data_IF_201370975831
#
_entry.id   IF_201370975831
#
_cell.length_a   1.000
_cell.length_b   1.000
_cell.length_c   1.000
_cell.angle_alpha   90.00
_cell.angle_beta   90.00
_cell.angle_gamma   90.00
#
_symmetry.space_group_name_H-M   'P 1'
#
loop_
_entity.id
_entity.type
_entity.pdbx_description
1 polymer ?
#
# COMPACT_ATOMS: atom_id res chain seq x y z
N UNK A 1 -0.44 15.72 -0.53
CA UNK A 1 1.07 15.87 -0.36
C UNK A 1 1.17 17.14 -1.30
N UNK A 2 2.40 18.32 -1.02
CA UNK A 2 2.33 19.35 -1.41
C UNK A 2 3.78 18.79 -2.21
N UNK A 3 4.29 19.19 -2.80
CA UNK A 3 5.39 18.88 -3.51
C UNK A 3 6.40 20.37 -3.87
N UNK A 4 7.81 19.99 -3.42
CA UNK A 4 8.78 21.30 -3.88
C UNK A 4 9.07 20.98 -4.83
N UNK A 5 9.28 22.22 -5.40
CA UNK A 5 9.63 22.77 -6.78
C UNK A 5 10.83 22.63 -6.96
N UNK A 6 11.50 21.42 -7.38
CA UNK A 6 12.65 20.35 -7.33
C UNK A 6 12.45 19.35 -8.23
N UNK A 7 13.27 18.73 -8.96
CA UNK A 7 12.88 17.50 -10.01
C UNK A 7 12.94 16.46 -9.46
N UNK A 8 11.61 15.92 -8.90
CA UNK A 8 11.70 14.48 -8.12
C UNK A 8 12.27 13.29 -8.95
N UNK A 9 13.12 12.26 -8.53
CA UNK A 9 13.57 11.11 -8.82
C UNK A 9 12.78 10.40 -8.69
N UNK A 10 12.26 10.26 -7.34
CA UNK A 10 11.96 9.16 -7.20
C UNK A 10 10.10 9.00 -6.30
N UNK A 11 9.68 8.07 -6.06
CA UNK A 11 8.51 8.50 -5.45
C UNK A 11 8.25 6.78 -4.51
N UNK A 12 8.09 6.66 -3.42
CA UNK A 12 7.63 5.80 -2.73
C UNK A 12 6.39 5.87 -1.78
N UNK A 13 5.58 4.59 -1.77
CA UNK A 13 4.87 4.73 -0.94
C UNK A 13 4.59 3.32 0.12
N UNK A 14 4.66 3.13 0.84
CA UNK A 14 4.64 2.05 2.07
C UNK A 14 3.27 2.16 2.65
N UNK A 15 2.84 0.79 3.50
CA UNK A 15 2.27 0.66 4.29
C UNK A 15 2.08 -0.59 4.89
N UNK A 16 1.45 -0.93 5.96
CA UNK A 16 1.04 -2.52 6.20
C UNK A 16 0.02 -2.76 5.95
N UNK A 17 -0.03 -3.94 4.96
CA UNK A 17 -1.70 -3.89 4.58
C UNK A 17 -2.09 -5.34 4.53
N UNK A 18 -3.47 -5.75 4.40
CA UNK A 18 -3.76 -6.78 3.93
C UNK A 18 -4.95 -6.90 3.59
N UNK A 19 -5.95 -8.24 3.43
CA UNK A 19 -7.08 -8.33 3.32
C UNK A 19 -8.03 -8.40 4.49
N UNK A 20 -9.12 -7.73 4.65
CA UNK A 20 -10.25 -7.65 5.57
C UNK A 20 -11.75 -8.95 5.42
N UNK A 21 -11.40 -9.70 6.30
CA UNK A 21 -12.36 -10.60 6.77
C UNK A 21 -13.70 -10.01 7.76
N UNK A 22 -14.69 -10.84 8.44
CA UNK A 22 -15.08 -10.63 9.81
C UNK A 22 -14.21 -10.66 10.56
N UNK A 23 -13.34 -11.64 10.76
CA UNK A 23 -12.41 -12.02 11.07
C UNK A 23 -10.87 -12.37 11.02
N UNK A 24 -9.96 -12.75 11.51
CA UNK A 24 -8.84 -13.31 10.69
C UNK A 24 -9.22 -14.68 9.81
N UNK A 25 -8.96 -14.33 8.31
CA UNK A 25 -9.23 -15.15 7.65
C UNK A 25 -7.68 -15.46 7.10
N UNK A 26 -6.74 -16.53 6.74
CA UNK A 26 -5.72 -17.04 6.28
C UNK A 26 -5.55 -17.53 4.47
N UNK A 27 -7.27 -17.81 4.30
CA UNK A 27 -7.81 -17.96 3.18
C UNK A 27 -8.51 -16.64 2.79
N UNK A 28 -8.42 -15.30 2.91
CA UNK A 28 -8.82 -14.61 1.90
C UNK A 28 -8.19 -13.39 0.74
N UNK A 29 -8.39 -13.80 -0.09
CA UNK A 29 -7.69 -12.98 -1.39
C UNK A 29 -8.17 -11.84 -1.70
N UNK A 30 -7.21 -10.55 -1.98
CA UNK A 30 -8.01 -9.11 -2.11
C UNK A 30 -7.40 -8.48 -2.91
N UNK A 31 -7.40 -8.13 -3.80
CA UNK A 31 -6.33 -6.85 -5.11
C UNK A 31 -6.52 -5.71 -4.62
N UNK A 32 -5.33 -5.36 -3.81
CA UNK A 32 -4.73 -4.28 -3.59
C UNK A 32 -4.16 -3.27 -4.29
N UNK A 33 -5.09 -1.97 -4.70
CA UNK A 33 -4.34 -1.09 -5.73
C UNK A 33 -4.07 -0.01 -5.64
N UNK A 34 -2.81 0.40 -5.99
CA UNK A 34 -2.54 1.68 -5.61
C UNK A 34 -2.22 2.74 -6.89
N UNK A 35 -2.98 3.97 -6.83
CA UNK A 35 -2.91 4.96 -7.59
C UNK A 35 -2.06 6.25 -7.04
N UNK A 36 -1.48 7.02 -8.31
CA UNK A 36 -0.62 7.93 -8.05
C UNK A 36 -1.22 9.37 -8.77
N UNK A 37 -1.75 10.47 -8.54
CA UNK A 37 -2.63 11.51 -9.16
C UNK A 37 -3.63 10.82 -10.15
N UNK A 38 -4.45 10.02 -9.81
CA UNK A 38 -5.68 8.96 -10.17
C UNK A 38 -4.87 7.68 -11.45
N UNK A 39 -4.07 7.98 -11.52
CA UNK A 39 -2.79 6.43 -12.28
C UNK A 39 -2.79 5.65 -11.68
N UNK A 40 -3.09 4.33 -12.41
CA UNK A 40 -2.75 3.15 -11.51
C UNK A 40 -1.20 2.72 -11.85
N UNK A 41 -0.12 2.55 -10.20
CA UNK A 41 0.74 1.96 -10.13
C UNK A 41 0.72 0.12 -10.68
N UNK A 42 -0.42 -0.26 -9.95
CA UNK A 42 -0.36 -1.67 -9.83
C UNK A 42 -1.09 -2.04 -8.31
N UNK A 43 -1.29 -3.37 -9.03
CA UNK A 43 -2.02 -4.33 -7.86
C UNK A 43 -1.12 -5.25 -7.03
N UNK A 44 -1.28 -5.06 -5.61
CA UNK A 44 -1.04 -6.54 -5.01
C UNK A 44 -1.96 -7.39 -4.70
N UNK A 45 -2.01 -8.36 -4.73
CA UNK A 45 -2.83 -9.58 -4.61
C UNK A 45 -2.51 -10.10 -2.51
N UNK A 46 -3.34 -9.45 -2.02
CA UNK A 46 -3.47 -9.74 -0.84
C UNK A 46 -4.15 -11.25 -0.79
N UNK A 47 -2.73 -12.40 -0.01
CA UNK A 47 -3.75 -13.74 0.41
C UNK A 47 -4.98 -13.95 1.34
N UNK A 48 -4.69 -12.84 2.52
CA UNK A 48 -4.92 -13.09 3.85
C UNK A 48 -5.27 -12.23 4.10
N UNK A 49 -6.54 -12.04 5.18
CA UNK A 49 -6.91 -10.95 6.75
C UNK A 49 -6.11 -11.82 7.58
N UNK A 50 -4.75 -11.82 8.02
CA UNK A 50 -3.52 -12.34 8.90
C UNK A 50 -4.13 -12.62 10.26
N UNK A 51 -4.13 -13.37 11.02
CA UNK A 51 -4.08 -13.73 12.07
C UNK A 51 -3.70 -15.33 12.72
N UNK A 52 -3.77 -15.79 13.55
CA UNK A 52 -3.48 -17.25 14.23
C UNK A 52 -1.87 -16.65 14.70
N UNK A 53 -1.34 -15.80 14.68
CA UNK A 53 -0.18 -15.13 15.91
C UNK A 53 -0.87 -13.83 16.22
N UNK A 54 -0.25 -13.36 17.15
CA UNK A 54 -0.48 -11.81 17.67
C UNK A 54 0.66 -10.73 16.45
N UNK A 55 -0.07 -9.86 16.31
CA UNK A 55 1.06 -9.05 15.94
C UNK A 55 1.81 -8.10 16.75
N UNK A 56 3.31 -7.90 16.48
CA UNK A 56 4.14 -7.27 17.54
C UNK A 56 3.60 -6.27 18.37
N UNK A 57 2.81 -5.42 17.77
CA UNK A 57 2.63 -3.83 18.16
C UNK A 57 1.35 -4.15 18.86
N UNK A 58 0.89 -5.09 18.19
CA UNK A 58 -0.64 -5.08 19.09
C UNK A 58 -0.98 -4.82 20.58
N UNK A 59 -2.04 -4.21 21.04
CA UNK A 59 -1.72 -3.73 22.64
C UNK A 59 -3.06 -4.91 23.10
N UNK A 60 -2.56 -5.22 24.68
CA UNK A 60 -3.02 -6.58 24.86
C UNK A 60 -4.72 -6.56 24.88
N UNK A 61 -5.46 -5.76 24.93
CA UNK A 61 -7.06 -5.88 24.29
C UNK A 61 -6.91 -5.93 23.33
N UNK A 62 -6.28 -6.06 22.74
CA UNK A 62 -6.51 -6.39 21.24
C UNK A 62 -6.88 -7.78 20.79
N UNK A 63 -8.43 -8.21 20.46
CA UNK A 63 -9.03 -10.09 20.57
C UNK A 63 -8.15 -10.87 19.45
N UNK A 64 -7.87 -11.90 19.95
CA UNK A 64 -7.18 -12.76 19.29
C UNK A 64 -7.64 -13.38 18.01
N UNK A 65 -8.85 -13.17 17.60
CA UNK A 65 -9.72 -13.36 16.94
C UNK A 65 -10.06 -12.52 15.35
N UNK A 66 -9.25 -11.36 15.93
CA UNK A 66 -9.23 -10.60 14.63
C UNK A 66 -7.88 -10.25 14.48
N UNK A 67 -7.84 -9.22 12.94
CA UNK A 67 -6.47 -8.96 12.35
C UNK A 67 -5.71 -8.65 12.78
N UNK A 68 -4.29 -9.54 12.81
CA UNK A 68 -3.50 -9.38 13.86
C UNK A 68 -2.23 -8.61 12.96
N UNK A 69 -1.86 -8.96 11.92
CA UNK A 69 -0.33 -7.89 11.16
C UNK A 69 -1.55 -8.06 10.15
N UNK A 70 -0.08 -7.17 9.15
CA UNK A 70 0.04 -7.70 7.10
C UNK A 70 1.04 -7.33 7.10
N UNK A 71 1.06 -7.16 5.77
CA UNK A 71 2.24 -7.58 4.98
C UNK A 71 3.30 -6.15 4.48
N UNK A 72 4.10 -5.50 5.03
CA UNK A 72 4.70 -4.23 4.41
C UNK A 72 4.97 -4.33 3.01
N UNK A 73 4.10 -3.43 2.43
CA UNK A 73 4.17 -3.37 0.71
C UNK A 73 4.83 -1.86 0.39
N UNK A 74 5.72 -2.06 -0.41
CA UNK A 74 6.32 -0.74 -0.77
C UNK A 74 6.48 -0.59 -2.20
N UNK A 75 5.54 0.34 -2.87
CA UNK A 75 5.31 0.62 -4.54
C UNK A 75 6.07 2.16 -4.54
N UNK A 76 7.05 2.11 -5.57
CA UNK A 76 8.13 2.70 -6.10
C UNK A 76 7.82 3.33 -7.71
N UNK A 77 8.06 4.75 -7.80
CA UNK A 77 8.06 5.00 -9.18
C UNK A 77 9.02 5.58 -9.49
N UNK A 78 9.92 5.51 -10.74
CA UNK A 78 11.02 6.01 -10.70
C UNK A 78 11.63 6.55 -12.34
N UNK A 79 11.65 6.89 -12.79
CA UNK A 79 11.96 7.23 -14.37
C UNK A 79 12.06 6.56 -15.10
N UNK A 80 12.42 4.99 -14.84
CA UNK A 80 12.39 4.00 -15.92
C UNK A 80 11.42 2.92 -15.30
N UNK A 81 10.60 3.38 -14.76
CA UNK A 81 9.45 2.16 -14.38
C UNK A 81 8.83 2.51 -13.08
N UNK A 82 7.65 1.58 -12.58
CA UNK A 82 7.09 1.35 -11.36
C UNK A 82 7.00 0.04 -10.99
N UNK A 83 7.59 -0.43 -9.16
CA UNK A 83 8.19 -1.78 -8.77
C UNK A 83 6.96 -1.47 -7.46
N UNK A 84 6.79 -2.87 -7.58
CA UNK A 84 6.46 -3.29 -6.09
C UNK A 84 6.94 -4.14 -5.48
N UNK A 85 7.69 -3.72 -3.97
CA UNK A 85 9.06 -4.77 -3.62
C UNK A 85 9.94 -4.70 -4.18
N UNK A 86 10.45 -3.68 -5.00
CA UNK A 86 11.67 -3.80 -6.22
C UNK A 86 11.08 -5.04 -7.14
N UNK A 87 10.09 -5.26 -7.25
CA UNK A 87 9.66 -5.99 -8.56
C UNK A 87 8.95 -5.24 -9.73
N UNK A 88 9.56 -5.23 -10.91
CA UNK A 88 8.96 -4.37 -12.16
C UNK A 88 7.32 -4.54 -12.65
N UNK A 89 6.78 -3.47 -12.36
CA UNK A 89 5.09 -3.86 -12.72
C UNK A 89 5.18 -3.70 -13.97
N UNK A 90 5.79 -2.37 -14.25
CA UNK A 90 5.47 -1.73 -16.02
C UNK A 90 7.07 -0.81 -15.63
N UNK A 91 6.72 -0.54 -17.22
CA UNK A 91 7.60 0.28 -17.87
C UNK A 91 7.26 1.90 -17.36
N UNK A 92 6.64 2.62 -16.86
CA UNK A 92 5.64 3.49 -16.43
C UNK A 92 6.48 4.70 -15.37
N UNK A 93 7.44 5.43 -16.04
CA UNK A 93 8.07 5.75 -14.94
C UNK A 93 7.40 7.31 -14.69
N UNK A 94 7.74 7.95 -14.00
CA UNK A 94 7.24 9.71 -13.34
C UNK A 94 6.25 10.88 -14.37
N UNK A 95 6.69 10.84 -15.95
CA UNK A 95 6.26 11.17 -16.51
C UNK A 95 4.82 10.82 -16.78
N UNK A 96 4.26 9.54 -16.40
CA UNK A 96 3.00 8.73 -16.79
C UNK A 96 2.00 9.57 -15.54
N UNK A 97 2.91 9.89 -14.48
CA UNK A 97 1.64 10.47 -12.97
C UNK A 97 1.44 11.76 -13.35
N UNK A 98 1.55 12.10 -14.02
CA UNK A 98 1.16 13.58 -13.85
C UNK A 98 1.86 14.48 -13.13
N UNK A 99 2.88 14.10 -12.39
CA UNK A 99 3.73 14.93 -11.09
C UNK A 99 4.28 16.06 -11.74
N UNK A 100 4.92 16.46 -12.42
CA UNK A 100 4.88 18.25 -13.10
C UNK A 100 4.06 18.85 -13.43
N UNK A 101 2.75 18.25 -13.53
CA UNK A 101 2.35 19.56 -13.70
C UNK A 101 1.05 19.77 -12.90
N UNK A 102 1.82 19.54 -11.96
CA UNK A 102 0.61 19.56 -10.60
C UNK A 102 1.66 20.18 -9.16
N UNK A 103 0.87 20.71 -8.54
CA UNK A 103 1.66 21.37 -6.84
C UNK A 103 1.45 20.10 -6.17
N UNK A 104 0.91 19.15 -5.82
CA UNK A 104 0.67 17.92 -5.14
C UNK A 104 0.56 16.53 -5.82
N UNK A 105 1.24 15.62 -4.58
CA UNK A 105 0.45 14.60 -5.09
C UNK A 105 -0.50 13.58 -4.07
N UNK A 106 -1.45 13.11 -4.74
CA UNK A 106 -2.72 12.54 -4.54
C UNK A 106 -2.51 11.10 -4.34
N UNK A 107 -2.23 10.00 -3.45
CA UNK A 107 -1.97 8.86 -2.60
C UNK A 107 -3.80 8.37 -3.16
N UNK A 108 -3.96 6.79 -3.36
CA UNK A 108 -5.02 5.68 -3.62
C UNK A 108 -4.60 5.18 -3.14
N UNK A 109 -5.45 3.94 -2.38
CA UNK A 109 -5.55 2.87 -2.11
C UNK A 109 -6.58 1.98 -1.82
N UNK A 110 -6.71 1.60 -3.02
CA UNK A 110 -8.37 0.59 -3.21
C UNK A 110 -8.26 -0.83 -4.24
N UNK A 111 -9.73 -0.95 -3.91
CA UNK A 111 -9.87 -2.41 -4.91
C UNK A 111 -10.69 -1.77 -5.92
N UNK A 112 -10.24 -2.28 -7.55
CA UNK A 112 -10.73 -1.78 -8.27
C UNK A 112 -12.39 -2.51 -9.09
N UNK A 113 -13.19 -1.83 -9.39
CA UNK A 113 -14.20 -2.44 -9.37
C UNK A 113 -14.58 -3.75 -10.60
N UNK A 114 -13.87 -4.34 -11.18
CA UNK A 114 -13.55 -4.98 -11.73
C UNK A 114 -12.80 -5.90 -11.27
N UNK A 115 -11.99 -5.72 -10.14
CA UNK A 115 -11.12 -6.96 -9.35
C UNK A 115 -11.09 -8.15 -9.30
N UNK A 116 -10.52 -9.10 -9.48
CA UNK A 116 -10.59 -10.78 -9.27
C UNK A 116 -11.18 -11.08 -8.09
N UNK A 117 -10.71 -10.68 -7.19
CA UNK A 117 -10.73 -10.51 -5.61
C UNK A 117 -11.11 -9.76 -5.07
N UNK A 118 -11.69 -9.19 -4.18
CA UNK A 118 -12.66 -8.11 -3.54
C UNK A 118 -12.76 -8.38 -2.06
N UNK A 119 -11.90 -8.58 -1.13
CA UNK A 119 -11.64 -9.22 0.01
C UNK A 119 -11.42 -8.06 0.96
N UNK A 120 -11.76 -6.57 0.69
CA UNK A 120 -11.31 -5.79 1.53
C UNK A 120 -9.89 -5.41 1.84
N UNK A 121 -9.94 -4.21 2.43
CA UNK A 121 -8.31 -3.89 2.96
C UNK A 121 -8.37 -3.75 4.59
N UNK A 122 -7.37 -3.90 5.47
CA UNK A 122 -6.87 -3.47 6.27
C UNK A 122 -5.58 -2.38 6.25
N UNK A 123 -5.86 -1.61 6.69
CA UNK A 123 -4.18 -0.72 6.71
C UNK A 123 -3.55 -0.44 8.13
N UNK A 124 -2.80 -0.57 8.33
CA UNK A 124 -2.27 -0.59 9.91
C UNK A 124 -1.59 0.82 10.14
N UNK A 125 -1.67 1.82 11.31
CA UNK A 125 -1.24 2.20 11.95
C UNK A 125 0.22 1.94 12.76
N UNK A 126 0.43 2.92 12.95
CA UNK A 126 1.72 3.12 14.17
C UNK A 126 1.53 2.43 15.42
N UNK A 127 0.46 2.08 15.91
CA UNK A 127 0.39 1.47 16.90
C UNK A 127 -0.21 -0.17 16.84
N UNK A 128 0.04 -0.60 15.09
CA UNK A 128 -1.04 -1.95 15.37
C UNK A 128 -0.03 -2.43 14.14
N UNK A 129 -0.32 -3.92 14.28
CA UNK A 129 0.43 -5.13 13.69
C UNK A 129 1.79 -5.25 13.74
N UNK A 130 2.80 -5.39 12.82
CA UNK A 130 4.24 -5.73 13.00
C UNK A 130 5.37 -4.48 12.72
N UNK A 131 4.64 -3.42 12.29
CA UNK A 131 5.60 -2.68 11.60
C UNK A 131 5.26 -1.01 12.50
N UNK A 132 6.59 -0.12 12.61
CA UNK A 132 5.89 0.75 13.77
C UNK A 132 5.97 2.03 12.45
N UNK A 133 4.53 1.96 11.53
CA UNK A 133 4.51 3.27 10.66
C UNK A 133 2.54 3.29 10.77
N UNK A 134 2.91 4.46 10.05
CA UNK A 134 1.56 4.64 9.52
C UNK A 134 1.74 4.81 7.72
N UNK A 135 0.93 5.23 6.82
CA UNK A 135 1.11 5.15 5.32
C UNK A 135 2.57 6.36 5.26
N UNK A 136 3.74 5.77 4.58
CA UNK A 136 4.77 6.80 4.37
C UNK A 136 4.91 6.61 3.15
N UNK A 137 4.90 8.26 2.73
CA UNK A 137 5.25 9.04 1.43
C UNK A 137 6.13 9.62 1.32
N UNK A 138 7.65 8.69 0.56
CA UNK A 138 8.87 9.15 0.31
C UNK A 138 9.20 10.08 -0.95
N UNK A 139 9.40 10.89 -1.12
CA UNK A 139 10.02 11.92 -2.23
C UNK A 139 11.45 11.85 -1.97
N UNK A 140 12.49 11.65 -3.21
CA UNK A 140 13.85 11.66 -3.60
C UNK A 140 13.59 12.56 -4.69
N UNK A 141 14.60 13.58 -4.54
CA UNK A 141 15.01 14.35 -5.63
C UNK A 141 16.36 14.40 -5.68
#
# INVERSE_FOLDING_TARGET
VTLKKKTLRKVEVSAEICSEDHEYNMDWPSDITLWINDVEVGTWESPSDFGGRRGKLNPAWWSSDKTQYGMLKNWCVKRDGSFLDGEKLSDAGLEKYNISDKDYISVKIGIKEDAAHKGGINIFGDGFGDYPQDIVLKLSY
#
